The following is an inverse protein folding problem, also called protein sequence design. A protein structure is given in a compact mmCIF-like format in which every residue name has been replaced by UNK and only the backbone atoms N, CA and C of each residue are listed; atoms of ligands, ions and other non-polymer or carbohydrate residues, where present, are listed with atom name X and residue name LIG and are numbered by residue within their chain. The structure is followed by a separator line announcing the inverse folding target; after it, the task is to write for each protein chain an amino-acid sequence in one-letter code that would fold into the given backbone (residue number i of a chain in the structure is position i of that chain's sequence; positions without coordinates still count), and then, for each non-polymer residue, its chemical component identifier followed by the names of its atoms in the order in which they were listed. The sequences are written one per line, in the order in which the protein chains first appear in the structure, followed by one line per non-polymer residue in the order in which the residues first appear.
data_IF_183070909493
#
_entry.id   IF_183070909493
#
_cell.length_a   1.000
_cell.length_b   1.000
_cell.length_c   1.000
_cell.angle_alpha   90.00
_cell.angle_beta   90.00
_cell.angle_gamma   90.00
#
_symmetry.space_group_name_H-M   'P 1'
#
loop_
_entity.id
_entity.type
_entity.pdbx_description
1 polymer ?
#
# COMPACT_ATOMS: atom_id res chain seq x y z
N UNK A 1 -19.44 26.64 0.87
CA UNK A 1 -18.20 25.76 0.35
C UNK A 1 -17.07 26.76 0.61
N UNK A 2 -16.45 26.40 1.42
CA UNK A 2 -14.73 27.18 1.54
C UNK A 2 -14.22 26.84 0.00
N UNK A 3 -13.13 27.86 -0.75
CA UNK A 3 -12.32 27.08 -1.49
C UNK A 3 -10.64 27.57 -1.33
N UNK A 4 -9.91 26.68 -1.36
CA UNK A 4 -9.02 27.44 -0.83
C UNK A 4 -7.84 27.41 -2.72
N UNK A 5 -7.66 28.93 -2.79
CA UNK A 5 -7.00 28.83 -4.08
C UNK A 5 -5.41 28.60 -4.04
N UNK A 6 -4.65 28.44 -2.69
CA UNK A 6 -3.37 28.53 -2.94
C UNK A 6 -2.58 27.18 -2.55
N UNK A 7 -3.43 25.87 -1.97
CA UNK A 7 -2.96 24.76 -2.09
C UNK A 7 -3.23 23.67 -3.09
N UNK A 8 -1.64 23.90 -3.90
CA UNK A 8 -1.43 22.88 -4.98
C UNK A 8 -1.74 23.80 -6.18
N UNK A 9 -1.65 25.09 -6.04
CA UNK A 9 -1.28 25.90 -7.49
C UNK A 9 -0.98 25.84 -8.47
N UNK A 10 -1.16 25.17 -9.68
CA UNK A 10 -0.71 24.92 -10.66
C UNK A 10 -0.13 23.54 -10.79
N UNK A 11 -0.75 22.51 -9.74
CA UNK A 11 -0.10 21.26 -9.33
C UNK A 11 -0.89 20.34 -9.84
N UNK A 12 -0.64 19.66 -10.25
CA UNK A 12 -1.86 17.87 -10.55
C UNK A 12 -1.34 16.88 -9.06
N UNK A 13 -3.04 17.17 -8.37
CA UNK A 13 -3.03 16.11 -7.43
C UNK A 13 -2.95 14.69 -8.09
N UNK A 14 -2.10 14.27 -7.62
CA UNK A 14 -1.76 12.41 -7.84
C UNK A 14 -2.66 11.54 -7.38
N UNK A 15 -3.06 11.59 -5.74
CA UNK A 15 -4.08 11.36 -5.11
C UNK A 15 -4.29 11.99 -3.89
N UNK A 16 -5.39 11.34 -3.24
CA UNK A 16 -5.99 12.58 -2.10
C UNK A 16 -6.61 11.52 -0.92
N UNK A 17 -6.24 11.71 0.06
CA UNK A 17 -6.85 10.70 1.38
C UNK A 17 -7.58 11.68 2.69
N UNK A 18 -8.87 11.23 3.11
CA UNK A 18 -9.53 11.90 4.00
C UNK A 18 -9.78 11.02 5.07
N UNK A 19 -9.07 11.61 6.40
CA UNK A 19 -9.23 10.83 7.56
C UNK A 19 -9.86 12.26 9.10
N UNK A 20 -10.69 11.79 9.29
CA UNK A 20 -11.25 12.97 10.16
C UNK A 20 -11.28 14.33 9.84
N UNK A 21 -10.86 15.08 9.99
CA UNK A 21 -10.58 16.28 9.69
C UNK A 21 -9.09 16.72 9.19
N UNK A 22 -8.56 15.53 8.83
CA UNK A 22 -7.12 15.82 8.09
C UNK A 22 -7.40 15.04 6.36
N UNK A 23 -6.89 16.56 5.32
CA UNK A 23 -6.64 16.03 4.25
C UNK A 23 -5.29 15.85 4.06
N UNK A 24 -4.90 14.49 3.16
CA UNK A 24 -4.05 14.69 2.73
C UNK A 24 -3.90 14.28 1.26
N UNK A 25 -2.72 15.27 0.78
CA UNK A 25 -2.86 15.23 -0.65
C UNK A 25 -1.66 14.71 -1.56
N UNK A 26 -1.03 14.10 -2.50
CA UNK A 26 0.30 14.06 -2.81
C UNK A 26 -0.11 14.42 -4.13
N UNK A 27 1.34 15.47 -4.06
CA UNK A 27 1.53 16.13 -5.68
C UNK A 27 3.43 15.76 -6.46
N UNK A 28 3.10 14.99 -7.28
CA UNK A 28 3.84 14.05 -7.76
C UNK A 28 5.01 15.36 -8.76
N UNK A 29 4.71 16.20 -9.58
CA UNK A 29 5.29 17.11 -10.11
C UNK A 29 6.59 17.73 -9.18
N UNK A 30 6.26 17.80 -7.90
CA UNK A 30 7.12 18.21 -6.95
C UNK A 30 7.59 17.49 -5.74
N UNK A 31 6.86 16.08 -6.35
CA UNK A 31 7.06 15.16 -5.13
C UNK A 31 6.90 15.09 -3.57
N UNK A 32 5.79 15.63 -3.21
CA UNK A 32 5.76 16.39 -2.15
C UNK A 32 4.46 15.43 -1.49
N UNK A 33 4.14 15.38 -0.15
CA UNK A 33 2.90 15.58 0.75
C UNK A 33 2.39 16.32 1.31
N UNK A 34 1.18 16.77 1.38
CA UNK A 34 0.82 18.14 2.23
C UNK A 34 -0.47 17.45 2.85
N UNK A 35 -0.57 17.78 4.00
CA UNK A 35 -1.50 17.93 4.81
C UNK A 35 -1.70 18.44 5.50
N UNK A 36 -3.36 19.12 5.00
CA UNK A 36 -4.19 20.31 5.07
C UNK A 36 -5.25 19.55 6.38
N UNK A 37 -5.19 20.58 7.52
CA UNK A 37 -6.34 20.55 8.20
C UNK A 37 -8.00 21.26 7.45
N UNK A 38 -8.83 20.59 7.66
CA UNK A 38 -10.24 20.53 7.26
C UNK A 38 -11.43 21.16 8.08
N UNK A 39 -10.61 21.14 9.53
CA UNK A 39 -11.73 21.69 10.81
C UNK A 39 -11.84 23.08 10.62
N UNK A 40 -11.70 23.71 9.74
CA UNK A 40 -12.49 24.84 9.60
C UNK A 40 -12.85 24.88 7.87
N UNK A 41 -14.39 24.41 7.44
CA UNK A 41 -14.44 24.06 6.11
C UNK A 41 -14.64 25.18 5.58
N UNK A 42 -13.91 26.75 5.68
CA UNK A 42 -14.31 27.73 4.84
C UNK A 42 -13.04 28.13 4.96
N UNK A 43 -11.66 27.55 5.67
CA UNK A 43 -10.54 28.11 5.62
C UNK A 43 -9.42 26.99 5.72
N UNK A 44 -9.59 25.85 5.09
CA UNK A 44 -8.23 24.97 5.17
C UNK A 44 -7.05 25.35 5.12
N UNK A 45 -6.52 25.15 6.50
CA UNK A 45 -4.64 25.23 6.33
C UNK A 45 -4.03 24.13 6.26
N UNK A 46 -2.57 24.13 5.52
CA UNK A 46 -1.68 23.43 5.08
C UNK A 46 -0.71 23.35 6.97
N UNK A 47 -0.88 22.40 7.36
CA UNK A 47 -0.78 22.18 8.69
C UNK A 47 0.94 21.28 8.76
N UNK A 48 1.36 20.93 7.04
CA UNK A 48 2.22 20.18 6.86
C UNK A 48 2.78 19.57 6.04
N UNK A 49 4.25 19.06 5.72
CA UNK A 49 4.13 18.93 4.25
C UNK A 49 6.00 18.33 4.23
N UNK A 50 5.92 16.79 3.00
CA UNK A 50 7.38 16.28 3.31
C UNK A 50 7.54 16.02 1.60
N UNK A 51 8.87 16.32 1.20
CA UNK A 51 9.53 15.97 -0.22
C UNK A 51 9.90 14.12 0.23
N UNK A 52 8.97 14.17 -1.34
CA UNK A 52 9.18 12.04 -1.09
C UNK A 52 10.23 12.10 -2.12
N UNK A 53 10.47 11.37 -1.63
CA UNK A 53 11.99 10.27 -2.35
C UNK A 53 11.47 9.78 -3.88
N UNK A 54 10.15 9.52 -3.79
CA UNK A 54 9.72 8.64 -4.74
C UNK A 54 8.09 9.19 -5.20
N UNK A 55 7.65 8.28 -6.54
CA UNK A 55 6.29 8.96 -6.55
C UNK A 55 5.23 8.08 -6.02
N UNK A 56 4.25 8.92 -5.60
CA UNK A 56 3.14 7.91 -4.79
C UNK A 56 2.25 7.90 -5.78
N UNK A 57 1.58 7.01 -5.82
CA UNK A 57 -0.02 6.74 -6.42
C UNK A 57 -0.53 6.48 -5.49
N UNK A 58 -0.62 5.81 -4.44
CA UNK A 58 -1.66 5.22 -3.80
C UNK A 58 -1.15 5.69 -1.72
N UNK A 59 -2.33 5.98 -1.14
CA UNK A 59 -2.28 6.26 0.10
C UNK A 59 -2.89 5.54 0.85
N UNK A 60 -3.22 4.95 2.01
CA UNK A 60 -3.53 4.34 3.03
C UNK A 60 -3.51 5.17 4.32
N UNK A 61 -4.56 5.21 4.95
CA UNK A 61 -4.74 6.00 6.35
C UNK A 61 -6.02 5.06 7.02
N UNK A 62 -4.71 4.82 8.46
CA UNK A 62 -5.60 3.71 9.44
C UNK A 62 -6.27 4.55 10.44
N UNK A 63 -8.08 4.24 10.29
CA UNK A 63 -8.83 4.80 11.32
C UNK A 63 -8.71 4.00 12.53
N UNK A 64 -7.90 3.22 12.95
CA UNK A 64 -7.40 3.00 13.74
C UNK A 64 -6.06 3.59 14.67
N UNK A 65 -5.32 3.91 13.57
CA UNK A 65 -4.03 4.58 14.34
C UNK A 65 -3.87 6.03 13.50
N UNK A 66 -4.61 7.26 13.37
CA UNK A 66 -4.70 8.07 12.58
C UNK A 66 -3.14 9.03 12.19
N UNK A 67 -2.39 8.44 13.19
CA UNK A 67 -0.41 8.98 12.89
C UNK A 67 -0.17 8.01 11.80
N UNK A 68 -1.08 7.29 11.37
CA UNK A 68 0.20 6.04 10.68
C UNK A 68 -0.24 6.02 9.11
N UNK A 69 0.26 6.28 8.11
CA UNK A 69 0.38 6.69 6.85
C UNK A 69 1.05 5.29 5.80
N UNK A 70 0.11 4.87 5.07
CA UNK A 70 1.33 3.78 4.01
C UNK A 70 1.05 4.18 2.94
N UNK A 71 2.19 4.70 2.52
CA UNK A 71 1.83 4.93 0.50
C UNK A 71 2.51 3.43 -0.22
N UNK A 72 1.98 3.44 -1.74
CA UNK A 72 2.51 2.66 -2.64
C UNK A 72 3.03 3.24 -3.62
N UNK A 73 3.95 3.10 -4.63
CA UNK A 73 4.61 3.83 -5.19
C UNK A 73 5.34 3.50 -6.31
N UNK A 74 6.23 4.49 -7.05
CA UNK A 74 7.34 3.83 -8.18
C UNK A 74 8.61 4.67 -7.62
N UNK A 75 10.10 4.03 -7.66
CA UNK A 75 10.78 4.69 -7.18
C UNK A 75 11.41 5.02 -8.56
N UNK A 76 12.21 6.34 -8.78
CA UNK A 76 12.80 6.81 -10.20
C UNK A 76 13.15 5.73 -10.99
N UNK A 77 13.44 4.61 -10.76
CA UNK A 77 14.19 3.27 -11.63
C UNK A 77 13.08 2.69 -12.30
N UNK A 78 11.42 3.07 -11.57
CA UNK A 78 10.46 2.30 -12.04
C UNK A 78 9.97 1.05 -11.47
N UNK A 79 10.72 0.73 -10.11
CA UNK A 79 10.16 -0.68 -9.15
C UNK A 79 9.44 0.05 -8.11
N UNK A 80 8.52 -0.98 -8.10
CA UNK A 80 7.82 -0.61 -6.55
C UNK A 80 8.09 0.06 -5.65
N UNK A 81 7.59 0.35 -4.86
CA UNK A 81 8.40 1.16 -3.52
C UNK A 81 7.13 1.12 -2.71
N UNK A 82 7.19 0.69 -1.38
CA UNK A 82 6.22 0.92 -0.12
C UNK A 82 6.86 1.77 1.18
N UNK A 83 6.42 2.92 0.78
CA UNK A 83 6.52 3.95 2.29
C UNK A 83 5.63 3.70 3.55
N UNK A 84 5.98 4.13 4.71
CA UNK A 84 5.11 4.13 6.04
C UNK A 84 5.67 5.29 6.76
N UNK A 85 4.80 6.44 6.62
CA UNK A 85 5.26 7.74 7.40
C UNK A 85 4.53 7.66 8.56
N UNK A 86 5.02 8.68 9.37
CA UNK A 86 4.14 8.52 10.76
C UNK A 86 3.94 10.67 10.56
N UNK A 87 2.47 10.80 10.70
CA UNK A 87 2.18 11.94 10.54
C UNK A 87 1.70 12.66 11.78
N UNK A 88 2.01 13.28 12.57
CA UNK A 88 1.37 14.15 13.57
C UNK A 88 0.59 15.04 13.62
N UNK A 89 -0.46 14.95 14.13
CA UNK A 89 -1.74 16.12 14.64
C UNK A 89 -1.16 17.58 14.36
N UNK A 90 -1.40 18.48 13.59
CA UNK A 90 -0.06 19.67 13.14
C UNK A 90 1.19 19.82 13.50
N UNK A 91 2.05 18.75 13.12
CA UNK A 91 3.44 18.75 13.27
C UNK A 91 4.13 18.02 11.79
N UNK A 92 5.23 17.81 12.12
CA UNK A 92 5.86 17.20 10.61
C UNK A 92 5.26 15.79 10.51
N UNK A 93 5.55 15.82 8.69
CA UNK A 93 5.32 14.07 8.60
C UNK A 93 6.84 13.67 8.59
N UNK A 94 6.56 12.69 8.94
CA UNK A 94 8.24 11.84 8.94
C UNK A 94 8.11 10.45 8.21
N UNK A 95 8.95 9.87 7.19
CA UNK A 95 9.10 8.56 7.12
C UNK A 95 9.57 7.68 7.89
N UNK A 96 9.20 6.73 7.98
CA UNK A 96 9.63 6.02 9.20
C UNK A 96 10.10 4.79 8.89
N UNK A 97 9.61 4.15 7.49
CA UNK A 97 10.37 3.01 6.81
C UNK A 97 9.91 2.89 5.49
N UNK A 98 10.89 2.34 4.54
CA UNK A 98 10.19 1.99 2.86
C UNK A 98 11.16 0.55 2.79
N UNK A 99 10.72 -0.06 1.73
CA UNK A 99 10.39 -1.47 1.05
C UNK A 99 10.42 -1.54 -0.23
N UNK A 100 12.05 -1.58 -0.91
CA UNK A 100 11.45 -1.46 -2.11
C UNK A 100 11.30 -3.35 -2.72
N UNK A 101 10.40 -3.34 -3.32
CA UNK A 101 9.74 -4.89 -4.22
C UNK A 101 10.30 -5.27 -5.12
N UNK A 102 11.45 -4.62 -6.34
CA UNK A 102 11.89 -5.11 -7.10
C UNK A 102 11.16 -5.54 -8.13
N UNK A 103 9.59 -4.77 -8.32
CA UNK A 103 8.76 -5.53 -9.23
C UNK A 103 8.19 -4.05 -9.78
N UNK A 104 7.69 -4.37 -11.17
CA UNK A 104 7.91 -2.71 -11.63
C UNK A 104 6.11 -2.65 -12.45
N UNK A 105 5.22 -3.17 -11.55
CA UNK A 105 4.13 -2.96 -11.87
C UNK A 105 2.80 -3.72 -10.56
N UNK A 106 1.84 -3.17 -10.33
CA UNK A 106 0.61 -3.60 -9.20
C UNK A 106 -0.54 -3.13 -10.12
N UNK A 107 -1.56 -3.65 -10.34
CA UNK A 107 -2.76 -3.00 -10.21
C UNK A 107 -3.57 -2.48 -9.05
N UNK A 108 -2.93 -2.96 -7.94
CA UNK A 108 -3.47 -1.85 -6.75
C UNK A 108 -2.73 -0.67 -6.80
N UNK A 109 -1.70 -0.14 -7.84
CA UNK A 109 -1.51 1.35 -8.05
C UNK A 109 -2.85 1.90 -8.43
N UNK A 110 -3.45 1.57 -9.43
CA UNK A 110 -4.95 2.42 -10.26
C UNK A 110 -6.32 2.04 -9.38
N UNK A 111 -6.17 0.74 -8.38
CA UNK A 111 -7.48 0.28 -8.01
C UNK A 111 -7.05 -0.09 -5.98
N UNK A 112 -7.12 0.51 -5.39
CA UNK A 112 -7.39 0.33 -3.95
C UNK A 112 -7.79 -0.39 -3.50
N UNK A 113 -8.91 -1.56 -3.83
CA UNK A 113 -9.12 -2.38 -3.88
C UNK A 113 -8.93 -3.73 -3.82
N UNK A 114 -7.74 -3.85 -4.30
CA UNK A 114 -6.66 -4.82 -4.31
C UNK A 114 -5.36 -4.86 -3.42
N UNK A 115 -5.24 -3.81 -2.83
CA UNK A 115 -5.09 -3.99 -1.62
C UNK A 115 -5.33 -5.03 -0.16
N UNK A 116 -4.20 -5.73 0.27
CA UNK A 116 -5.18 -5.85 1.59
C UNK A 116 -4.16 -5.13 2.83
N UNK A 117 -4.92 -4.96 3.13
CA UNK A 117 -4.06 -4.42 4.55
C UNK A 117 -5.08 -5.02 6.05
N UNK A 118 -4.33 -5.38 7.08
CA UNK A 118 -4.57 -6.64 8.37
C UNK A 118 -4.06 -5.97 9.16
N UNK A 119 -4.34 -5.33 10.24
CA UNK A 119 -3.85 -4.74 11.64
C UNK A 119 -3.40 -6.49 12.65
N UNK A 120 -2.42 -6.08 12.84
CA UNK A 120 -1.86 -7.04 13.76
C UNK A 120 -1.87 -5.76 15.14
N UNK A 121 -1.28 -7.49 15.96
CA UNK A 121 -0.99 -6.75 17.81
C UNK A 121 0.35 -5.61 17.70
N UNK A 122 1.14 -6.25 17.05
CA UNK A 122 2.54 -4.87 16.23
C UNK A 122 2.74 -4.27 15.48
N UNK A 123 1.79 -4.42 14.81
CA UNK A 123 1.75 -3.36 13.46
C UNK A 123 0.81 -3.51 12.45
N UNK A 124 1.13 -4.20 10.98
CA UNK A 124 -0.03 -4.57 10.02
C UNK A 124 1.00 -5.11 9.04
N UNK A 125 0.01 -5.74 8.41
CA UNK A 125 0.02 -7.18 6.94
C UNK A 125 -0.33 -5.89 5.79
N UNK A 126 0.69 -5.84 4.97
CA UNK A 126 -0.27 -5.85 3.15
C UNK A 126 0.61 -6.66 2.32
N UNK A 127 -0.38 -6.70 1.30
CA UNK A 127 -0.36 -8.02 0.08
C UNK A 127 -1.29 -7.19 -0.61
N UNK A 128 -0.44 -7.36 -1.98
CA UNK A 128 -1.09 -6.90 -3.42
C UNK A 128 -0.17 -7.27 -4.10
N UNK A 129 -1.08 -7.87 -5.45
CA UNK A 129 -0.72 -8.14 -6.53
C UNK A 129 0.85 -7.61 -7.28
N UNK A 130 1.91 -8.10 -8.03
CA UNK A 130 3.07 -7.03 -8.49
C UNK A 130 3.20 -8.16 -9.77
N UNK A 131 3.47 -7.64 -10.93
CA UNK A 131 4.16 -8.11 -11.93
C UNK A 131 5.09 -7.53 -12.46
N UNK A 132 6.17 -8.40 -13.25
CA UNK A 132 7.22 -8.55 -13.61
C UNK A 132 7.15 -9.16 -14.91
N UNK A 133 8.50 -9.91 -15.27
CA UNK A 133 8.86 -10.26 -16.89
C UNK A 133 8.48 -11.76 -16.39
N UNK A 134 8.18 -12.31 -15.18
CA UNK A 134 8.89 -13.89 -14.77
C UNK A 134 7.39 -14.28 -14.32
N UNK A 135 6.46 -13.20 -14.44
CA UNK A 135 4.84 -13.55 -13.91
C UNK A 135 3.98 -12.45 -12.87
N UNK A 136 3.02 -12.75 -12.11
CA UNK A 136 2.37 -12.58 -11.41
C UNK A 136 3.38 -12.83 -9.77
N UNK A 137 3.15 -11.78 -8.90
CA UNK A 137 3.62 -12.76 -7.21
C UNK A 137 2.62 -11.76 -6.66
N UNK A 138 2.49 -12.14 -5.88
CA UNK A 138 1.58 -11.79 -4.53
C UNK A 138 2.69 -11.71 -3.20
N UNK A 139 3.76 -10.20 -3.30
CA UNK A 139 3.88 -10.70 -2.03
C UNK A 139 3.41 -10.50 -0.82
N UNK A 140 3.51 -10.85 0.44
CA UNK A 140 2.69 -10.31 1.97
C UNK A 140 3.64 -10.04 2.10
N UNK A 141 3.87 -8.86 3.06
CA UNK A 141 4.44 -7.88 3.93
C UNK A 141 4.52 -7.50 5.27
N UNK A 142 4.89 -7.97 5.98
CA UNK A 142 4.86 -6.95 7.85
C UNK A 142 5.57 -5.99 8.01
N UNK A 143 5.24 -4.86 8.69
CA UNK A 143 5.30 -3.86 9.30
C UNK A 143 5.21 -3.96 10.89
N UNK A 144 6.24 -3.85 11.20
CA UNK A 144 6.09 -3.98 13.16
C UNK A 144 6.80 -2.65 13.56
N UNK A 145 6.11 -2.64 14.76
CA UNK A 145 6.09 -1.50 15.91
C UNK A 145 7.97 -0.86 15.94
N UNK A 146 8.71 -1.81 15.55
CA UNK A 146 10.28 -1.61 15.05
C UNK A 146 10.61 -0.34 14.44
N UNK A 147 9.73 0.14 13.51
CA UNK A 147 9.75 0.22 11.87
C UNK A 147 10.48 -0.16 10.93
N UNK A 148 10.62 -1.46 10.95
CA UNK A 148 10.95 -2.54 10.40
C UNK A 148 9.90 -3.22 9.33
N UNK A 149 9.83 -3.19 8.01
CA UNK A 149 9.30 -3.79 7.02
C UNK A 149 10.17 -4.75 6.50
N UNK A 150 9.22 -6.50 6.54
CA UNK A 150 9.83 -7.53 5.97
C UNK A 150 9.07 -8.19 4.94
N UNK A 151 9.38 -9.16 3.59
CA UNK A 151 8.21 -9.88 3.67
C UNK A 151 8.50 -11.24 3.79
N UNK A 152 7.03 -11.40 4.45
CA UNK A 152 6.77 -12.82 5.29
C UNK A 152 6.64 -14.15 4.54
N UNK A 153 5.74 -13.52 2.95
CA UNK A 153 5.47 -14.44 2.63
C UNK A 153 5.55 -13.75 0.24
N UNK A 154 6.15 -14.78 -0.37
CA UNK A 154 5.56 -14.46 -1.60
C UNK A 154 4.85 -15.86 -2.16
N UNK A 155 3.96 -15.47 -3.03
CA UNK A 155 3.47 -16.60 -3.73
C UNK A 155 3.46 -16.04 -5.46
N UNK A 156 3.47 -16.74 -6.03
CA UNK A 156 4.48 -16.93 -7.39
C UNK A 156 3.48 -17.56 -8.28
N UNK A 157 3.81 -17.15 -9.75
CA UNK A 157 2.68 -18.01 -10.40
C UNK A 157 3.56 -17.61 -11.90
N UNK A 158 3.64 -18.59 -12.76
CA UNK A 158 4.03 -18.45 -14.04
C UNK A 158 3.06 -18.51 -14.93
N UNK A 159 3.27 -17.23 -16.10
CA UNK A 159 2.47 -17.39 -16.51
C UNK A 159 1.81 -15.95 -16.71
N UNK A 160 0.84 -15.92 -17.96
CA UNK A 160 0.07 -14.26 -18.13
C UNK A 160 -0.40 -13.93 -16.99
N UNK A 161 -0.33 -12.95 -16.59
CA UNK A 161 -1.06 -12.51 -15.00
C UNK A 161 -2.40 -11.85 -15.75
N UNK A 162 -3.54 -13.16 -15.52
CA UNK A 162 -4.82 -12.60 -15.37
C UNK A 162 -4.34 -11.45 -14.33
N UNK A 163 -5.48 -10.20 -14.22
CA UNK A 163 -5.12 -9.20 -13.85
C UNK A 163 -5.93 -9.27 -11.87
N UNK A 164 -6.19 -10.53 -12.08
CA UNK A 164 -7.22 -10.85 -10.82
C UNK A 164 -6.69 -11.81 -9.74
N UNK A 165 -5.95 -11.00 -8.95
CA UNK A 165 -5.43 -11.95 -7.96
C UNK A 165 -5.45 -11.17 -6.48
N UNK A 166 -6.02 -11.50 -4.88
CA UNK A 166 -6.31 -11.22 -4.02
C UNK A 166 -5.50 -12.55 -3.21
N UNK A 167 -5.48 -11.20 -1.74
CA UNK A 167 -5.20 -12.34 -0.57
C UNK A 167 -5.90 -11.82 0.43
N UNK A 168 -6.03 -12.68 1.51
CA UNK A 168 -6.86 -12.36 2.57
C UNK A 168 -6.67 -13.08 3.27
N UNK A 169 -7.00 -12.70 4.95
CA UNK A 169 -7.16 -13.96 6.18
C UNK A 169 -8.36 -14.82 6.26
N UNK A 170 -8.29 -16.05 6.92
CA UNK A 170 -9.69 -16.23 7.13
C UNK A 170 -8.83 -17.65 8.24
N UNK A 171 -9.87 -17.82 9.97
CA UNK A 171 -9.76 -17.83 10.74
C UNK A 171 -8.23 -17.97 11.25
N UNK A 172 -7.07 -17.13 10.96
CA UNK A 172 -5.73 -17.00 11.46
C UNK A 172 -4.65 -17.35 9.80
N UNK A 173 -5.55 -18.19 9.30
CA UNK A 173 -4.86 -18.50 8.06
C UNK A 173 -4.85 -17.55 6.95
N UNK A 174 -3.70 -17.25 5.90
CA UNK A 174 -3.78 -16.63 4.35
C UNK A 174 -3.91 -17.48 3.57
N UNK A 175 -4.67 -16.80 2.97
CA UNK A 175 -5.16 -17.01 1.14
C UNK A 175 -5.03 -16.35 0.60
N UNK A 176 -4.58 -16.72 -0.87
CA UNK A 176 -4.11 -15.86 -2.11
C UNK A 176 -4.89 -16.82 -3.65
N UNK A 177 -6.00 -16.15 -3.77
CA UNK A 177 -6.74 -16.56 -5.12
C UNK A 177 -6.19 -15.74 -6.06
N UNK A 178 -6.27 -16.35 -7.26
CA UNK A 178 -5.70 -15.87 -8.78
C UNK A 178 -6.76 -16.97 -9.64
N UNK A 179 -6.63 -16.05 -10.98
CA UNK A 179 -7.81 -16.70 -12.07
C UNK A 179 -5.91 -17.00 -12.96
N UNK A 180 -6.19 -18.50 -13.59
CA UNK A 180 -5.30 -19.05 -14.53
C UNK A 180 -5.97 -19.67 -15.11
N UNK A 181 -5.87 -19.24 -16.13
CA UNK A 181 -6.56 -20.11 -17.77
C UNK A 181 -7.93 -20.26 -17.52
N UNK A 182 -8.43 -19.49 -16.84
CA UNK A 182 -10.07 -19.74 -16.88
C UNK A 182 -10.24 -20.55 -15.35
N UNK A 183 -9.49 -20.79 -14.61
CA UNK A 183 -9.48 -21.94 -13.37
C UNK A 183 -9.30 -20.57 -12.13
N UNK A 184 -10.27 -20.96 -11.21
CA UNK A 184 -10.07 -20.29 -10.28
C UNK A 184 -8.80 -21.23 -9.01
N UNK A 185 -7.85 -20.46 -8.84
CA UNK A 185 -6.47 -21.19 -8.22
C UNK A 185 -6.27 -20.71 -6.55
N UNK A 186 -6.39 -21.43 -5.73
CA UNK A 186 -6.43 -21.01 -4.40
C UNK A 186 -5.17 -21.49 -3.75
N UNK A 187 -4.35 -20.48 -2.92
CA UNK A 187 -3.27 -21.44 -2.11
C UNK A 187 -3.59 -21.05 -0.54
N UNK A 188 -3.37 -21.72 0.41
CA UNK A 188 -3.76 -21.48 1.56
C UNK A 188 -2.28 -21.14 2.26
N UNK A 189 -1.97 -20.69 3.23
CA UNK A 189 -0.68 -20.57 4.24
C UNK A 189 -1.26 -20.63 5.83
N UNK A 190 -0.47 -21.16 6.51
CA UNK A 190 -1.10 -21.40 7.65
C UNK A 190 0.03 -20.87 8.65
N UNK A 191 -0.07 -19.98 9.09
CA UNK A 191 0.78 -19.23 9.61
C UNK A 191 1.80 -17.95 8.66
N UNK A 192 1.62 -17.10 8.09
CA UNK A 192 2.32 -16.48 7.69
C UNK A 192 3.13 -15.40 8.30
N UNK A 193 3.65 -15.86 9.04
CA UNK A 193 4.43 -15.26 10.45
C UNK A 193 6.07 -15.74 10.23
N UNK A 194 6.30 -17.18 9.50
CA UNK A 194 7.50 -17.89 9.34
C UNK A 194 7.96 -18.06 8.20
N UNK A 195 9.63 -18.01 8.29
CA UNK A 195 10.17 -17.57 6.71
C UNK A 195 9.98 -19.12 5.64
N UNK A 196 9.63 -20.31 6.02
CA UNK A 196 9.63 -21.62 5.62
C UNK A 196 8.05 -21.60 4.57
N UNK A 197 7.59 -21.27 3.97
CA UNK A 197 6.10 -21.16 4.20
C UNK A 197 5.60 -21.71 1.96
N UNK A 198 7.37 -21.58 1.28
CA UNK A 198 6.92 -21.69 0.19
C UNK A 198 6.56 -23.50 -0.26
N UNK A 199 7.34 -23.75 0.45
CA UNK A 199 6.59 -25.28 0.58
C UNK A 199 5.76 -25.97 1.13
N UNK A 200 5.21 -25.84 1.56
CA UNK A 200 3.67 -25.60 2.21
C UNK A 200 2.15 -25.56 1.49
N UNK A 201 2.56 -24.38 1.34
CA UNK A 201 1.52 -24.03 0.35
C UNK A 201 0.15 -25.40 -0.39
N UNK A 202 -0.65 -25.50 0.26
CA UNK A 202 -1.98 -26.69 -0.86
C UNK A 202 -2.50 -25.06 -1.75
N UNK A 203 -1.96 -25.91 -3.21
CA UNK A 203 -2.51 -25.55 -4.47
C UNK A 203 -4.13 -26.28 -4.57
N UNK A 204 -4.79 -25.72 -4.61
CA UNK A 204 -6.16 -26.20 -5.05
C UNK A 204 -7.11 -25.37 -6.28
N UNK A 205 -7.05 -26.25 -7.66
CA UNK A 205 -7.91 -26.29 -8.63
C UNK A 205 -8.94 -26.47 -8.84
N UNK A 206 -9.84 -25.99 -9.48
CA UNK A 206 -11.29 -26.57 -9.71
C UNK A 206 -11.50 -27.51 -11.39
N UNK A 207 -11.18 -28.66 -11.59
CA UNK A 207 -11.57 -29.21 -12.56
C UNK A 207 -12.62 -29.02 -13.27
#
# INVERSE_FOLDING_TARGET
IGTSSEICKGETVQCARFLNKTLYLVVNDDRKMIQVSMAAEADPQVLAQIKLADEVHYLHLFPSDPSMIFSLGKTTTGELDMTVFQATEGSDIKQVASYGLRQHDSSALADHTKILVQKTEKGFYLGFATYNAEGLQYPLLHYTADESVTQVLRSTSKGRADYWCRGLFIDGSFYVFRNSNRDLQMEKYEHPQMEAYADKAKVWSNY
#
